data_IF_787041278055
#
_entry.id   IF_787041278055
#
_cell.length_a   1.000
_cell.length_b   1.000
_cell.length_c   1.000
_cell.angle_alpha   90.00
_cell.angle_beta   90.00
_cell.angle_gamma   90.00
#
_symmetry.space_group_name_H-M   'P 1'
#
loop_
_entity.id
_entity.type
_entity.pdbx_description
1 polymer ?
#
# COMPACT_ATOMS: atom_id res chain seq x y z
N UNK A 1 0.96 31.29 8.82
CA UNK A 1 2.14 30.92 7.97
C UNK A 1 1.24 29.51 7.74
N UNK A 2 1.78 29.21 6.41
CA UNK A 2 1.16 27.49 5.29
C UNK A 2 1.62 26.76 5.75
N UNK A 3 1.02 25.47 6.08
CA UNK A 3 1.61 24.76 6.00
C UNK A 3 1.26 23.40 4.50
N UNK A 4 2.19 23.30 4.20
CA UNK A 4 1.76 22.31 2.61
C UNK A 4 2.37 20.63 3.19
N UNK A 5 1.29 20.14 2.39
CA UNK A 5 1.26 18.96 2.32
C UNK A 5 1.20 17.97 1.03
N UNK A 6 2.52 17.49 0.72
CA UNK A 6 2.91 17.13 -0.40
C UNK A 6 2.57 15.32 -0.25
N UNK A 7 1.49 14.55 -0.80
CA UNK A 7 1.14 13.37 -1.07
C UNK A 7 1.37 12.43 -2.74
N UNK A 8 2.58 11.48 -2.27
CA UNK A 8 3.25 11.19 -3.18
C UNK A 8 2.89 9.32 -3.20
N UNK A 9 2.34 9.07 -4.63
CA UNK A 9 2.25 7.74 -5.16
C UNK A 9 3.38 7.24 -6.43
N UNK A 10 4.71 6.35 -5.74
CA UNK A 10 5.40 5.81 -6.58
C UNK A 10 5.57 4.25 -6.86
N UNK A 11 6.64 3.63 -7.31
CA UNK A 11 7.16 2.51 -7.81
C UNK A 11 7.92 2.70 -6.23
N UNK A 12 7.78 1.16 -5.32
CA UNK A 12 8.74 1.26 -4.55
C UNK A 12 10.40 1.00 -5.02
N UNK A 13 11.56 0.93 -4.43
CA UNK A 13 12.38 0.94 -4.76
C UNK A 13 12.72 -0.93 -4.98
N UNK A 14 13.68 -1.04 -6.04
CA UNK A 14 13.88 -2.29 -6.35
C UNK A 14 13.89 -3.18 -5.10
N UNK A 15 14.91 -2.86 -3.77
CA UNK A 15 14.72 -3.68 -2.74
C UNK A 15 13.86 -3.96 -1.50
N UNK A 16 12.60 -2.99 -2.23
CA UNK A 16 11.73 -3.08 -1.23
C UNK A 16 10.62 -3.96 -2.24
N UNK A 17 10.88 -4.17 -3.63
CA UNK A 17 10.36 -4.96 -4.38
C UNK A 17 10.74 -6.16 -4.34
N UNK A 18 12.05 -6.57 -4.13
CA UNK A 18 12.55 -7.62 -3.63
C UNK A 18 12.36 -8.34 -2.34
N UNK A 19 12.04 -7.96 -1.42
CA UNK A 19 11.45 -7.90 -0.11
C UNK A 19 10.21 -8.33 -0.10
N UNK A 20 9.04 -7.68 -0.94
CA UNK A 20 7.53 -8.29 -1.12
C UNK A 20 7.29 -9.96 -1.72
N UNK A 21 8.63 -9.91 -3.00
CA UNK A 21 8.66 -11.05 -3.72
C UNK A 21 9.28 -12.19 -3.14
N UNK A 22 10.67 -12.11 -1.86
CA UNK A 22 11.00 -13.04 -1.19
C UNK A 22 9.69 -13.27 0.18
N UNK A 23 9.22 -12.53 0.58
CA UNK A 23 8.32 -12.15 1.29
C UNK A 23 6.89 -13.53 1.42
N UNK A 24 6.15 -13.31 -0.33
CA UNK A 24 5.15 -13.58 -1.02
C UNK A 24 6.12 -15.31 -0.88
N UNK A 25 7.02 -15.73 -1.30
CA UNK A 25 7.37 -17.05 -1.24
C UNK A 25 7.13 -17.77 -0.24
N UNK A 26 7.88 -16.84 0.71
CA UNK A 26 8.17 -17.63 2.41
C UNK A 26 6.87 -17.54 2.73
N UNK A 27 5.44 -16.53 2.20
CA UNK A 27 4.54 -16.55 3.41
C UNK A 27 3.25 -17.44 2.12
N UNK A 28 3.83 -18.25 1.33
CA UNK A 28 2.93 -18.63 -0.31
C UNK A 28 1.62 -18.26 -0.40
N UNK A 29 1.95 -16.71 -0.86
CA UNK A 29 0.27 -15.70 -1.07
C UNK A 29 1.17 -15.43 -2.11
N UNK A 30 0.47 -14.87 -3.37
CA UNK A 30 0.47 -14.19 -3.91
C UNK A 30 0.23 -12.81 -4.70
N UNK A 31 0.86 -12.07 -5.04
CA UNK A 31 1.00 -10.47 -5.42
C UNK A 31 0.10 -10.68 -6.34
N UNK A 32 -1.31 -10.30 -6.37
CA UNK A 32 -2.44 -9.72 -7.40
C UNK A 32 -1.94 -8.14 -8.08
N UNK A 33 -1.31 -7.06 -7.26
CA UNK A 33 -0.80 -5.99 -8.03
C UNK A 33 0.47 -6.00 -7.87
N UNK A 34 1.82 -5.08 -8.51
CA UNK A 34 2.73 -4.59 -8.07
C UNK A 34 2.11 -3.70 -6.74
N UNK A 35 3.27 -3.87 -6.29
CA UNK A 35 3.40 -2.81 -5.07
C UNK A 35 3.58 -1.17 -5.22
N UNK A 36 2.36 -0.49 -4.67
CA UNK A 36 3.05 0.83 -4.84
C UNK A 36 3.54 1.43 -3.45
N UNK A 37 4.55 2.39 -3.39
CA UNK A 37 4.85 3.12 -2.29
C UNK A 37 3.82 4.48 -2.30
N UNK A 38 3.37 4.88 -0.80
CA UNK A 38 2.35 5.77 -0.07
C UNK A 38 3.28 6.75 0.90
N UNK A 39 3.65 8.04 0.17
CA UNK A 39 4.75 8.70 0.96
C UNK A 39 3.89 10.38 1.81
N UNK A 40 3.91 10.45 2.75
CA UNK A 40 3.31 11.84 3.15
C UNK A 40 4.28 12.80 3.59
N UNK A 41 4.87 14.29 2.84
CA UNK A 41 5.35 14.99 3.39
C UNK A 41 4.55 16.52 3.55
N UNK A 42 5.55 16.88 5.10
CA UNK A 42 4.69 17.70 5.74
C UNK A 42 5.78 19.05 5.19
N UNK A 43 5.75 20.25 4.18
CA UNK A 43 6.58 21.12 4.75
C UNK A 43 6.03 22.92 5.38
N UNK A 44 7.02 23.46 6.07
CA UNK A 44 6.95 24.92 7.03
C UNK A 44 8.25 24.93 7.14
N UNK A 45 8.18 26.44 6.82
CA UNK A 45 9.16 27.41 7.29
C UNK A 45 10.55 26.74 6.64
N UNK A 46 10.90 26.12 5.27
CA UNK A 46 11.63 25.83 4.36
C UNK A 46 11.87 24.13 4.78
N UNK A 47 11.46 23.47 6.04
CA UNK A 47 11.91 22.45 6.25
C UNK A 47 10.91 21.28 6.07
N UNK A 48 11.38 20.24 5.30
CA UNK A 48 10.71 18.92 5.28
C UNK A 48 10.56 17.69 6.00
N UNK A 49 9.54 17.23 6.26
CA UNK A 49 9.24 16.08 7.02
C UNK A 49 8.69 15.35 6.35
N UNK A 50 9.53 14.13 6.29
CA UNK A 50 7.86 12.95 6.01
C UNK A 50 7.48 12.13 7.09
N UNK A 51 6.21 12.34 7.32
CA UNK A 51 5.24 11.71 7.90
C UNK A 51 5.25 10.01 7.75
N UNK A 52 5.63 9.04 9.12
CA UNK A 52 5.68 8.22 9.06
C UNK A 52 4.84 7.33 9.78
N UNK A 53 4.40 7.93 10.47
CA UNK A 53 2.94 7.32 11.09
C UNK A 53 1.85 8.38 11.85
N UNK A 54 0.62 7.94 11.57
CA UNK A 54 -1.01 8.41 11.73
C UNK A 54 -1.56 8.13 12.71
N UNK A 55 -2.01 9.11 13.60
CA UNK A 55 -2.87 8.88 14.86
C UNK A 55 -4.52 8.39 14.46
N UNK A 56 -5.15 8.27 13.31
CA UNK A 56 -6.29 7.86 12.57
C UNK A 56 -5.67 7.28 11.38
N UNK A 57 -6.85 5.98 11.09
CA UNK A 57 -6.63 5.44 9.57
C UNK A 57 -6.93 6.28 8.73
N UNK A 58 -6.01 6.64 7.67
CA UNK A 58 -5.53 6.98 6.20
C UNK A 58 -5.79 6.08 5.56
N UNK A 59 -7.30 6.42 4.86
CA UNK A 59 -7.96 5.84 3.26
C UNK A 59 -7.54 5.45 2.52
N UNK A 60 -6.81 4.78 1.49
CA UNK A 60 -6.15 5.04 0.49
C UNK A 60 -7.25 3.57 -0.21
N UNK A 61 -6.89 4.03 -1.93
CA UNK A 61 -7.32 3.62 -2.91
C UNK A 61 -6.24 3.11 -4.06
N UNK A 62 -6.60 1.60 -4.25
CA UNK A 62 -5.50 0.77 -5.23
C UNK A 62 -6.47 0.55 -6.64
N UNK A 63 -6.55 0.90 -7.52
CA UNK A 63 -7.14 0.44 -8.97
C UNK A 63 -6.34 -1.11 -8.84
N UNK A 64 -7.36 -1.66 -8.96
CA UNK A 64 -7.49 -3.59 -9.78
C UNK A 64 -7.09 -3.53 -11.19
N UNK A 65 -6.03 -3.65 -11.81
CA UNK A 65 -6.31 -3.51 -13.52
C UNK A 65 -7.09 -4.65 -13.66
N UNK A 66 -7.64 -4.55 -14.92
CA UNK A 66 -8.24 -5.52 -15.74
C UNK A 66 -8.02 -7.19 -15.74
N UNK A 67 -6.45 -6.94 -15.80
CA UNK A 67 -6.20 -8.79 -15.39
C UNK A 67 -6.14 -8.73 -14.23
N UNK A 68 -6.26 -8.51 -13.35
CA UNK A 68 -6.46 -8.88 -11.91
C UNK A 68 -7.90 -9.39 -11.33
N UNK A 69 -7.29 -10.80 -11.08
CA UNK A 69 -9.19 -11.19 -10.64
C UNK A 69 -9.76 -10.38 -9.17
N UNK A 70 -10.41 -9.47 -8.84
CA UNK A 70 -11.08 -9.30 -7.83
C UNK A 70 -11.31 -10.29 -6.36
N UNK A 71 -12.06 -11.33 -7.38
CA UNK A 71 -12.24 -12.60 -6.42
C UNK A 71 -11.45 -12.87 -5.88
N UNK A 72 -10.30 -12.74 -6.13
CA UNK A 72 -8.72 -13.44 -5.72
C UNK A 72 -8.20 -12.32 -4.88
N UNK A 73 -8.82 -11.32 -4.19
CA UNK A 73 -7.96 -10.85 -3.27
C UNK A 73 -8.84 -11.29 -1.88
N UNK A 74 -7.66 -11.29 -0.86
CA UNK A 74 -7.92 -11.52 0.14
C UNK A 74 -7.71 -10.47 1.30
N UNK A 75 -6.58 -9.95 0.87
CA UNK A 75 -7.06 -8.55 1.63
C UNK A 75 -5.14 -7.70 0.91
N UNK A 76 -5.46 -6.68 1.40
CA UNK A 76 -3.90 -5.63 1.07
C UNK A 76 -3.19 -5.94 2.38
N UNK A 77 -1.96 -5.65 2.17
CA UNK A 77 -0.62 -6.02 3.25
C UNK A 77 0.42 -4.67 2.93
N UNK A 78 1.39 -4.81 4.08
CA UNK A 78 2.41 -3.76 3.86
C UNK A 78 3.70 -4.87 4.37
N UNK A 79 4.69 -4.10 3.87
CA UNK A 79 5.81 -4.77 4.14
C UNK A 79 7.03 -3.44 5.02
N UNK A 80 7.68 -3.99 6.43
CA UNK A 80 8.19 -3.27 7.11
C UNK A 80 9.75 -3.93 6.52
N UNK A 81 10.60 -2.83 7.20
CA UNK A 81 11.88 -3.09 6.55
C UNK A 81 12.50 -3.83 7.07
N UNK A 82 12.10 -4.98 7.94
CA UNK A 82 12.67 -6.00 8.30
C UNK A 82 12.21 -6.71 7.62
N UNK A 83 11.46 -7.10 6.43
CA UNK A 83 10.94 -7.76 5.89
C UNK A 83 9.44 -8.47 6.31
N UNK A 84 9.05 -8.19 7.33
CA UNK A 84 7.57 -8.78 7.92
C UNK A 84 6.37 -7.93 7.48
N UNK A 85 5.41 -9.14 6.81
CA UNK A 85 4.52 -8.43 6.53
C UNK A 85 3.07 -8.28 7.15
N UNK A 86 2.22 -7.47 7.16
CA UNK A 86 1.40 -6.90 8.07
C UNK A 86 0.38 -6.83 7.43
N UNK A 87 -1.14 -7.59 7.58
CA UNK A 87 -2.44 -7.52 7.03
C UNK A 87 -2.73 -5.95 7.54
N UNK A 88 -3.86 -4.70 6.40
CA UNK A 88 -4.46 -4.27 6.51
C UNK A 88 -6.08 -3.98 6.04
N UNK A 89 -6.57 -3.43 6.91
CA UNK A 89 -8.17 -3.50 6.60
C UNK A 89 -8.51 -3.16 5.15
N UNK A 90 -9.06 -4.06 4.39
CA UNK A 90 -9.48 -4.00 3.09
C UNK A 90 -10.73 -4.04 2.61
N UNK A 91 -11.03 -4.04 1.74
CA UNK A 91 -12.65 -3.81 1.27
C UNK A 91 -12.50 -3.25 -0.08
N UNK A 92 -12.99 -4.54 -1.25
CA UNK A 92 -13.52 -4.26 -2.62
C UNK A 92 -14.43 -3.14 -2.60
N UNK A 93 -14.31 -2.08 -3.82
CA UNK A 93 -15.63 -1.18 -4.20
C UNK A 93 -15.75 -0.93 -5.35
N UNK A 94 -16.72 -0.90 -5.58
CA UNK A 94 -16.54 -0.46 -7.42
C UNK A 94 -17.05 1.22 -7.34
N UNK A 95 -16.34 1.72 -8.44
CA UNK A 95 -16.41 2.94 -8.57
C UNK A 95 -16.81 3.49 -9.82
N UNK A 96 -17.49 3.80 -10.67
CA UNK A 96 -17.15 4.26 -12.23
C UNK A 96 -17.23 2.92 -12.79
N UNK A 97 -17.68 1.92 -12.01
CA UNK A 97 -17.66 0.48 -13.11
C UNK A 97 -16.27 0.02 -13.13
N UNK A 98 -15.04 0.48 -12.42
CA UNK A 98 -13.76 -0.48 -11.77
C UNK A 98 -14.02 -0.55 -10.69
N UNK A 99 -13.05 -1.55 -10.27
CA UNK A 99 -12.64 -2.38 -9.39
C UNK A 99 -11.85 -1.43 -8.16
N UNK A 100 -12.08 -1.38 -7.09
CA UNK A 100 -10.65 -0.84 -6.30
C UNK A 100 -10.97 -1.57 -4.89
N UNK A 101 -9.64 -1.80 -4.31
CA UNK A 101 -9.57 -1.89 -3.10
C UNK A 101 -9.38 -0.67 -2.26
N UNK A 102 -9.46 -0.81 -1.26
CA UNK A 102 -9.95 -0.07 -0.23
C UNK A 102 -9.65 0.02 0.76
N UNK A 103 -7.86 0.65 1.21
CA UNK A 103 -7.34 -0.09 2.46
C UNK A 103 -7.25 1.18 3.61
N UNK A 104 -6.50 0.70 4.26
CA UNK A 104 -6.84 1.75 5.68
C UNK A 104 -5.56 1.28 6.35
N UNK A 105 -4.63 2.44 6.74
CA UNK A 105 -3.47 2.06 7.25
C UNK A 105 -3.03 3.34 8.16
N UNK A 106 -2.21 3.43 9.54
CA UNK A 106 -1.27 4.28 10.17
C UNK A 106 0.12 4.15 9.49
N UNK A 107 0.30 4.16 8.87
CA UNK A 107 1.43 4.41 8.43
C UNK A 107 1.84 4.54 6.86
N UNK A 108 3.48 5.31 6.93
CA UNK A 108 3.48 5.03 5.25
C UNK A 108 4.77 4.01 4.69
N UNK A 109 4.40 3.20 3.82
CA UNK A 109 5.23 1.65 3.00
C UNK A 109 4.46 1.40 1.71
N UNK A 110 5.56 0.64 1.95
CA UNK A 110 4.84 -0.20 0.66
C UNK A 110 3.48 -0.90 0.14
N UNK A 111 2.58 -0.74 -0.06
CA UNK A 111 1.69 -1.55 -0.16
C UNK A 111 1.53 -2.96 -1.66
N UNK A 112 0.50 -3.78 -1.21
CA UNK A 112 0.41 -4.65 -1.89
C UNK A 112 -1.12 -5.47 -2.26
N UNK A 113 -1.41 -5.70 -2.74
CA UNK A 113 -2.95 -6.74 -2.70
C UNK A 113 -2.23 -7.66 -2.73
N UNK A 114 -3.28 -9.21 -1.99
CA UNK A 114 -2.63 -10.44 -2.32
C UNK A 114 -3.57 -11.03 -2.10
N UNK A 115 -3.23 -12.53 -2.45
CA UNK A 115 -4.53 -13.55 -2.93
C UNK A 115 -3.60 -14.63 -1.80
N UNK A 116 -4.13 -15.06 -0.97
CA UNK A 116 -4.04 -16.64 -0.16
C UNK A 116 -5.32 -17.78 -0.49
N UNK A 117 -4.86 -18.68 -1.04
CA UNK A 117 -5.38 -20.15 -1.73
C UNK A 117 -5.15 -21.06 -0.51
N UNK A 118 -5.36 -21.00 1.01
CA UNK A 118 -5.41 -22.10 1.48
C UNK A 118 -6.99 -22.83 1.88
#
# INVERSE_FOLDING_TARGET
DEIMVHIEISEPSEHTVKLMEDAAESGQFMLVVPPLEFAVYVAYGGQVVQVTSFQMYVERRIAIPDGADPDRITTGVVIDPDGTVRHVPTKIMMKDGKPFAVINSLSNSAYSLIWHSV
#
